data_IF_596871596243
#
_entry.id   IF_596871596243
#
_cell.length_a   1.000
_cell.length_b   1.000
_cell.length_c   1.000
_cell.angle_alpha   90.00
_cell.angle_beta   90.00
_cell.angle_gamma   90.00
#
_symmetry.space_group_name_H-M   'P 1'
#
loop_
_entity.id
_entity.type
_entity.pdbx_description
1 polymer ?
#
# COMPACT_ATOMS: atom_id res chain seq x y z
N UNK A 1 -2.15 -14.24 2.30
CA UNK A 1 -2.23 -15.21 1.55
C UNK A 1 -1.27 -15.37 0.77
N UNK A 2 -1.56 -15.03 -0.35
CA UNK A 2 -0.88 -14.88 -1.76
C UNK A 2 0.29 -14.26 -1.76
N UNK A 3 0.88 -13.50 -1.05
CA UNK A 3 2.13 -13.06 -0.50
C UNK A 3 2.67 -14.30 -0.22
N UNK A 4 2.54 -15.01 0.98
CA UNK A 4 3.19 -16.14 1.32
C UNK A 4 3.52 -17.17 0.91
N UNK A 5 2.45 -17.48 -0.21
CA UNK A 5 2.59 -18.68 -1.10
C UNK A 5 3.55 -18.17 -2.15
N UNK A 6 4.40 -16.86 -2.25
CA UNK A 6 5.56 -16.98 -3.41
C UNK A 6 4.69 -16.41 -4.78
N UNK A 7 3.57 -15.89 -4.65
CA UNK A 7 2.73 -15.89 -6.32
C UNK A 7 2.79 -14.71 -6.50
N UNK A 8 3.98 -13.67 -6.84
CA UNK A 8 4.55 -12.88 -6.86
C UNK A 8 3.91 -12.34 -8.42
N UNK A 9 3.47 -12.75 -9.67
CA UNK A 9 2.46 -11.88 -10.65
C UNK A 9 1.22 -12.08 -10.36
N UNK A 10 0.31 -13.13 -9.58
CA UNK A 10 -0.98 -12.83 -9.09
C UNK A 10 -1.44 -12.06 -8.03
N UNK A 11 -0.23 -11.51 -6.99
CA UNK A 11 -0.18 -10.82 -6.55
C UNK A 11 -0.40 -9.15 -7.22
N UNK A 12 0.75 -9.08 -8.27
CA UNK A 12 0.57 -7.44 -8.28
C UNK A 12 -1.02 -7.66 -9.75
N UNK A 13 -1.50 -8.58 -9.90
CA UNK A 13 -2.36 -8.88 -10.92
C UNK A 13 -3.83 -8.75 -9.95
N UNK A 14 -3.42 -9.00 -8.92
CA UNK A 14 -5.01 -8.67 -7.36
C UNK A 14 -4.78 -7.50 -6.83
N UNK A 15 -3.22 -6.75 -6.82
CA UNK A 15 -3.12 -5.33 -6.80
C UNK A 15 -3.87 -4.49 -8.02
N UNK A 16 -3.32 -4.42 -9.04
CA UNK A 16 -4.06 -3.58 -10.27
C UNK A 16 -5.44 -4.18 -10.27
N UNK A 17 -6.26 -5.24 -10.18
CA UNK A 17 -7.66 -5.58 -10.35
C UNK A 17 -8.52 -4.86 -8.93
N UNK A 18 -7.22 -4.30 -7.64
CA UNK A 18 -7.93 -3.78 -6.60
C UNK A 18 -8.22 -2.20 -6.69
N UNK A 19 -7.37 -1.79 -7.75
CA UNK A 19 -7.25 -0.40 -7.92
C UNK A 19 -8.58 0.03 -9.13
N UNK A 20 -8.88 -1.30 -9.96
CA UNK A 20 -10.07 -1.00 -11.23
C UNK A 20 -11.25 -1.01 -9.71
N UNK A 21 -11.33 -1.73 -9.03
CA UNK A 21 -12.41 -2.08 -8.36
C UNK A 21 -12.93 -0.65 -7.17
N UNK A 22 -11.48 -0.46 -6.59
CA UNK A 22 -11.44 0.86 -5.82
C UNK A 22 -12.42 1.75 -6.68
N UNK A 23 -12.07 2.40 -8.01
CA UNK A 23 -12.21 3.54 -8.76
C UNK A 23 -13.74 3.18 -9.25
N UNK A 24 -14.26 2.20 -9.00
CA UNK A 24 -15.16 1.64 -9.79
C UNK A 24 -16.43 1.88 -8.41
N UNK A 25 -16.09 1.72 -7.41
CA UNK A 25 -17.28 1.69 -5.93
C UNK A 25 -17.01 3.33 -5.37
N UNK A 26 -15.60 4.12 -5.74
CA UNK A 26 -15.76 4.99 -4.89
C UNK A 26 -16.42 6.37 -6.53
N UNK A 27 -17.57 6.69 -5.94
CA UNK A 27 -18.34 7.91 -6.51
C UNK A 27 -17.57 9.27 -6.07
N UNK A 28 -17.15 10.00 -6.99
CA UNK A 28 -16.07 10.80 -6.90
C UNK A 28 -17.24 11.94 -6.39
N UNK A 29 -18.19 12.19 -5.49
CA UNK A 29 -18.69 13.26 -4.90
C UNK A 29 -17.84 14.38 -4.44
N UNK A 30 -18.16 15.40 -4.56
CA UNK A 30 -17.59 16.60 -4.55
C UNK A 30 -17.85 16.81 -2.15
N UNK A 31 -18.42 16.03 -1.92
CA UNK A 31 -18.62 16.10 -0.51
C UNK A 31 -17.72 15.22 0.47
N UNK A 32 -17.83 15.04 1.50
CA UNK A 32 -16.76 14.21 2.16
C UNK A 32 -17.90 12.77 2.44
N UNK A 33 -17.46 11.70 1.74
CA UNK A 33 -18.04 10.60 2.04
C UNK A 33 -17.43 9.30 2.71
N UNK A 34 -18.61 8.15 2.90
CA UNK A 34 -18.33 7.52 3.86
C UNK A 34 -17.78 7.71 5.22
N UNK A 35 -18.40 8.50 5.71
CA UNK A 35 -18.10 8.19 7.29
C UNK A 35 -18.62 7.26 7.96
N UNK A 36 -17.89 6.24 9.28
CA UNK A 36 -18.30 5.79 9.93
C UNK A 36 -17.12 5.51 10.82
N UNK A 37 -16.95 5.56 12.21
CA UNK A 37 -16.39 5.46 13.86
C UNK A 37 -14.91 6.02 12.72
N UNK A 38 -14.84 7.28 12.88
CA UNK A 38 -13.93 7.87 12.27
C UNK A 38 -12.92 8.10 11.15
N UNK A 39 -13.53 6.75 10.20
CA UNK A 39 -12.79 6.60 8.66
C UNK A 39 -14.23 7.85 8.18
N UNK A 40 -13.91 7.58 6.97
CA UNK A 40 -14.08 8.71 5.65
C UNK A 40 -13.12 9.32 4.76
N UNK A 41 -13.63 10.05 3.76
CA UNK A 41 -12.80 10.38 2.83
C UNK A 41 -13.75 11.89 1.93
N UNK A 42 -12.39 12.50 1.99
CA UNK A 42 -12.95 13.58 0.54
C UNK A 42 -11.93 13.00 -0.47
N UNK A 43 -12.91 14.08 -2.19
CA UNK A 43 -11.53 13.28 -2.92
C UNK A 43 -10.36 13.35 -3.09
N UNK A 44 -9.41 14.46 -2.30
CA UNK A 44 -8.05 14.54 -1.95
C UNK A 44 -7.39 13.22 -1.64
N UNK A 45 -8.71 12.99 -0.42
CA UNK A 45 -7.99 11.06 0.43
C UNK A 45 -8.19 10.24 -0.78
N UNK A 46 -8.97 10.41 -1.54
CA UNK A 46 -9.74 9.14 -1.99
C UNK A 46 -8.25 8.92 -3.51
N UNK A 47 -7.77 10.23 -3.91
CA UNK A 47 -6.58 10.04 -4.84
C UNK A 47 -5.49 9.70 -4.49
N UNK A 48 -4.94 9.82 -3.12
CA UNK A 48 -3.88 9.28 -2.60
C UNK A 48 -4.15 8.01 -2.25
N UNK A 49 -5.15 7.33 -1.76
CA UNK A 49 -5.21 5.94 -2.18
C UNK A 49 -5.34 5.03 -2.95
N UNK A 50 -5.52 5.52 -4.06
CA UNK A 50 -5.67 5.09 -5.40
C UNK A 50 -3.86 5.43 -5.83
N UNK A 51 -3.85 6.54 -5.43
CA UNK A 51 -2.14 6.56 -5.74
C UNK A 51 -0.91 5.58 -5.43
N UNK A 52 -1.47 5.19 -3.83
CA UNK A 52 -1.08 4.59 -2.97
C UNK A 52 -0.55 3.16 -3.76
N UNK A 53 -2.08 2.32 -4.21
CA UNK A 53 -2.14 0.87 -4.45
C UNK A 53 -1.58 0.99 -5.55
N UNK A 54 -1.14 2.10 -6.41
CA UNK A 54 -0.30 1.77 -7.94
C UNK A 54 0.80 2.02 -7.75
N UNK A 55 1.28 2.96 -6.51
CA UNK A 55 2.75 2.74 -6.53
C UNK A 55 3.24 1.40 -5.78
N UNK A 56 2.28 0.65 -5.11
CA UNK A 56 3.10 -0.63 -4.11
C UNK A 56 2.87 -1.50 -5.35
N UNK A 57 1.76 -1.68 -6.25
CA UNK A 57 1.60 -2.60 -7.54
C UNK A 57 3.31 -2.02 -8.04
N UNK A 58 3.15 -1.09 -8.85
CA UNK A 58 4.72 -0.70 -9.44
C UNK A 58 5.85 -1.10 -8.90
N UNK A 59 6.19 -0.51 -7.51
CA UNK A 59 7.24 -0.99 -6.31
C UNK A 59 8.00 -2.49 -6.43
N UNK A 60 6.43 -3.19 -6.96
CA UNK A 60 6.61 -4.87 -7.10
C UNK A 60 7.02 -5.19 -8.14
N UNK A 61 6.63 -5.10 -9.48
CA UNK A 61 7.28 -4.77 -10.42
C UNK A 61 8.48 -4.63 -10.82
N UNK A 62 8.74 -3.45 -10.11
CA UNK A 62 10.37 -2.68 -10.87
C UNK A 62 11.17 -3.73 -9.77
N UNK A 63 10.54 -4.46 -8.53
CA UNK A 63 11.83 -5.11 -8.07
C UNK A 63 12.07 -6.80 -8.79
N UNK A 64 11.95 -6.72 -9.98
CA UNK A 64 11.76 -8.11 -10.54
C UNK A 64 13.51 -8.68 -10.83
N UNK A 65 14.62 -8.23 -10.04
CA UNK A 65 15.62 -8.95 -9.08
C UNK A 65 15.46 -9.41 -8.34
N UNK A 66 14.73 -8.65 -7.36
CA UNK A 66 14.74 -9.78 -6.04
C UNK A 66 13.70 -11.19 -5.84
N UNK A 67 13.08 -11.08 -7.20
CA UNK A 67 12.33 -12.32 -7.35
C UNK A 67 13.28 -13.00 -8.61
N UNK A 68 13.82 -12.91 -9.40
CA UNK A 68 14.71 -13.32 -10.20
C UNK A 68 16.55 -14.27 -9.43
N UNK A 69 16.46 -13.24 -8.18
CA UNK A 69 17.66 -13.65 -7.41
C UNK A 69 16.87 -14.82 -5.80
N UNK A 70 15.79 -14.88 -5.86
CA UNK A 70 15.03 -15.65 -4.94
C UNK A 70 15.55 -15.05 -3.41
N UNK A 71 15.75 -13.40 -3.05
CA UNK A 71 16.10 -13.18 -2.57
C UNK A 71 15.11 -12.63 -1.34
N UNK A 72 14.54 -13.71 -0.79
CA UNK A 72 13.10 -13.53 0.04
C UNK A 72 12.00 -13.00 -0.23
N UNK A 73 11.53 -13.15 -1.63
CA UNK A 73 10.60 -12.42 -2.34
C UNK A 73 9.46 -12.12 -1.56
N UNK A 74 8.73 -13.41 -0.86
CA UNK A 74 7.70 -13.66 -0.15
C UNK A 74 7.35 -12.93 1.21
N UNK A 75 8.70 -12.36 1.56
CA UNK A 75 9.17 -11.84 2.87
C UNK A 75 8.91 -10.14 2.31
N UNK A 76 9.07 -9.94 1.35
CA UNK A 76 9.47 -8.60 0.51
C UNK A 76 7.78 -7.96 0.05
N UNK A 77 7.01 -9.13 -0.51
CA UNK A 77 6.21 -8.36 -0.78
C UNK A 77 5.05 -8.20 0.34
N UNK A 78 5.22 -8.87 1.49
CA UNK A 78 4.69 -8.80 2.60
C UNK A 78 4.91 -7.58 3.24
N UNK A 79 6.06 -7.23 3.19
CA UNK A 79 6.64 -5.93 3.60
C UNK A 79 5.63 -4.61 2.82
N UNK A 80 5.57 -4.51 1.71
CA UNK A 80 4.83 -4.09 0.31
C UNK A 80 3.53 -3.61 0.93
N UNK A 81 2.63 -4.88 1.21
CA UNK A 81 1.67 -5.34 1.79
C UNK A 81 1.01 -4.21 2.62
N UNK A 82 1.88 -4.42 3.98
CA UNK A 82 2.18 -3.84 4.91
C UNK A 82 1.91 -2.58 5.08
N UNK A 83 2.93 -1.40 4.55
CA UNK A 83 3.19 -0.33 3.94
C UNK A 83 1.84 0.29 3.17
N UNK A 84 1.65 -0.91 2.02
CA UNK A 84 -0.10 -0.17 1.71
C UNK A 84 -0.88 0.07 2.62
N UNK A 85 -1.67 -0.79 3.82
CA UNK A 85 -2.07 -0.62 4.91
C UNK A 85 -2.42 0.59 5.58
N UNK A 86 -1.06 0.81 6.03
CA UNK A 86 -0.87 1.77 6.83
C UNK A 86 -1.02 3.22 5.82
N UNK A 87 -0.70 3.19 4.77
CA UNK A 87 -0.76 4.45 4.12
C UNK A 87 -2.40 4.61 3.85
N UNK A 88 -3.38 3.52 3.33
CA UNK A 88 -4.37 3.31 3.23
C UNK A 88 -5.38 3.83 4.63
N UNK A 89 -4.76 3.52 5.64
CA UNK A 89 -5.97 3.60 6.81
C UNK A 89 -4.75 5.19 7.23
N UNK A 90 -3.99 5.91 6.80
CA UNK A 90 -3.37 7.22 7.21
C UNK A 90 -4.20 8.02 6.62
N UNK A 91 -4.81 7.67 4.68
CA UNK A 91 -5.25 8.77 4.48
C UNK A 91 -6.91 8.66 4.50
N UNK A 92 -7.57 7.58 4.66
CA UNK A 92 -8.50 7.25 5.44
C UNK A 92 -9.34 7.63 6.85
N UNK A 93 -8.89 8.50 7.57
CA UNK A 93 -8.90 9.11 8.78
C UNK A 93 -9.52 10.50 9.08
N UNK A 94 -10.69 10.45 9.90
CA UNK A 94 -11.23 11.24 9.75
C UNK A 94 -10.02 12.66 10.41
N UNK A 95 -9.77 12.14 11.91
CA UNK A 95 -9.11 12.68 13.57
C UNK A 95 -7.56 12.82 12.79
N UNK A 96 -7.02 14.23 12.97
CA UNK A 96 -5.96 14.28 12.92
C UNK A 96 -4.56 13.53 13.67
N UNK A 97 -5.28 13.38 14.81
CA UNK A 97 -4.06 12.58 16.13
C UNK A 97 -4.01 10.81 15.48
N UNK A 98 -5.13 10.28 14.69
CA UNK A 98 -5.28 8.95 14.28
C UNK A 98 -4.33 8.68 12.92
N UNK A 99 -4.23 9.93 11.72
CA UNK A 99 -3.68 9.87 10.89
C UNK A 99 -2.55 10.22 11.44
N UNK A 100 -1.60 10.86 12.11
CA UNK A 100 -0.34 10.92 12.49
C UNK A 100 0.43 9.48 13.22
N UNK A 101 -0.20 9.05 13.92
CA UNK A 101 -0.41 7.65 14.35
C UNK A 101 -0.12 6.77 12.90
N UNK A 102 -0.92 6.31 12.50
CA UNK A 102 -0.51 5.63 11.25
C UNK A 102 0.20 6.03 10.21
N UNK A 103 0.98 7.13 10.00
CA UNK A 103 1.74 8.09 8.96
C UNK A 103 2.87 7.72 9.58
N UNK A 104 3.13 8.07 10.75
CA UNK A 104 4.15 7.59 11.56
C UNK A 104 4.87 5.66 11.81
N UNK A 105 3.56 5.01 11.33
CA UNK A 105 3.36 3.51 11.49
C UNK A 105 3.95 3.36 10.09
N UNK A 106 3.88 4.10 9.38
CA UNK A 106 4.18 3.30 7.83
C UNK A 106 5.85 3.49 7.64
N UNK A 107 6.72 4.03 8.87
CA UNK A 107 8.42 4.36 8.76
C UNK A 107 8.81 2.71 9.14
N UNK A 108 7.85 2.18 9.89
CA UNK A 108 8.39 1.01 10.22
C UNK A 108 8.60 -0.18 8.89
N UNK A 109 7.41 -0.58 7.77
CA UNK A 109 7.74 -1.42 6.98
C UNK A 109 8.38 -0.74 5.79
N UNK A 110 9.13 1.24 5.77
CA UNK A 110 9.69 1.48 4.93
C UNK A 110 11.60 1.40 5.05
N UNK A 111 11.26 1.30 6.71
CA UNK A 111 12.78 0.76 7.24
C UNK A 111 13.13 -0.79 7.10
N UNK A 112 11.96 -1.25 7.38
CA UNK A 112 12.35 -2.82 6.74
C UNK A 112 12.99 -2.71 4.99
N UNK A 113 11.99 -2.41 4.33
CA UNK A 113 12.72 -1.99 3.01
C UNK A 113 13.74 -1.80 2.46
N UNK A 114 13.97 -0.89 3.03
CA UNK A 114 15.47 -0.12 3.14
C UNK A 114 16.78 -0.97 3.73
N UNK A 115 16.73 -1.28 5.02
CA UNK A 115 17.51 -2.50 5.48
C UNK A 115 17.42 -3.97 5.05
N UNK A 116 16.23 -4.18 4.27
CA UNK A 116 16.39 -5.52 3.68
C UNK A 116 16.84 -5.79 2.85
N UNK A 117 16.60 -5.11 1.81
CA UNK A 117 16.71 -4.93 0.77
C UNK A 117 17.20 -3.51 -0.28
N UNK A 118 17.64 -2.82 0.42
CA UNK A 118 18.99 -1.87 0.48
C UNK A 118 19.80 -1.65 -0.64
N UNK A 119 21.07 -2.14 -1.52
CA UNK A 119 22.14 -2.27 -2.17
C UNK A 119 23.36 -1.27 -1.38
N UNK A 120 22.76 -0.67 -0.96
CA UNK A 120 24.31 0.03 -0.34
C UNK A 120 25.02 -0.12 1.36
N UNK A 121 25.87 -0.24 1.96
CA UNK A 121 26.69 -0.63 2.57
C UNK A 121 27.07 0.17 3.73
N UNK A 122 25.78 1.57 4.08
CA UNK A 122 26.01 2.92 4.86
C UNK A 122 25.30 1.95 5.93
#
# INVERSE_FOLDING_TARGET
>A
PFSLFNLWWFMVLYLMAGVFYYLNTFWFFNYYSMVSYSFGGDVLSMCMIFLGFWIVALMIVASYSVYKFSNYSGEFIAVNVFLLVFLVLSFSTSNLFLFYLFFESSLIPTLFLIFGWGYQPE
#
